data_IF_475742641790
#
_entry.id   IF_475742641790
#
_cell.length_a   1.000
_cell.length_b   1.000
_cell.length_c   1.000
_cell.angle_alpha   90.00
_cell.angle_beta   90.00
_cell.angle_gamma   90.00
#
_symmetry.space_group_name_H-M   'P 1'
#
loop_
_entity.id
_entity.type
_entity.pdbx_description
1 polymer ?
#
# COMPACT_ATOMS: atom_id res chain seq x y z
N UNK A 1 49.22 -15.20 54.05
CA UNK A 1 49.14 -17.13 53.58
C UNK A 1 48.06 -16.77 54.07
N UNK A 2 46.87 -16.83 53.26
CA UNK A 2 46.38 -16.85 51.84
C UNK A 2 44.78 -17.00 51.92
N UNK A 3 44.28 -16.36 51.12
CA UNK A 3 43.24 -16.48 50.15
C UNK A 3 41.88 -16.18 50.73
N UNK A 4 41.45 -15.18 51.35
CA UNK A 4 40.10 -14.55 51.21
C UNK A 4 39.11 -14.69 50.05
N UNK A 5 38.41 -15.73 49.57
CA UNK A 5 38.17 -15.97 48.48
C UNK A 5 36.61 -15.59 48.34
N UNK A 6 36.60 -14.09 47.44
CA UNK A 6 35.42 -13.16 47.69
C UNK A 6 34.96 -14.46 46.22
N UNK A 7 33.71 -14.77 46.66
CA UNK A 7 32.57 -15.05 45.56
C UNK A 7 32.06 -14.03 45.38
N UNK A 8 32.48 -13.33 44.22
CA UNK A 8 31.68 -12.35 43.08
C UNK A 8 30.63 -13.87 42.46
N UNK A 9 29.25 -13.77 43.38
CA UNK A 9 28.26 -14.65 42.74
C UNK A 9 28.35 -13.24 41.20
N UNK A 10 28.24 -13.52 39.99
CA UNK A 10 27.62 -12.90 39.23
C UNK A 10 26.33 -13.35 39.12
N UNK A 11 25.35 -12.04 39.78
CA UNK A 11 23.71 -12.27 39.24
C UNK A 11 23.99 -12.18 37.71
N UNK A 12 23.82 -13.21 36.69
CA UNK A 12 23.11 -12.92 35.50
C UNK A 12 21.59 -12.96 36.30
N UNK A 13 21.25 -11.40 35.96
CA UNK A 13 20.10 -11.13 35.96
C UNK A 13 19.75 -11.59 34.58
N UNK A 14 18.86 -12.84 34.42
CA UNK A 14 18.22 -12.87 32.97
C UNK A 14 16.92 -12.04 32.54
N UNK A 15 17.50 -11.42 31.84
CA UNK A 15 16.27 -10.16 31.34
C UNK A 15 15.85 -11.19 30.09
N UNK A 16 14.25 -10.69 30.52
CA UNK A 16 12.81 -11.42 29.48
C UNK A 16 12.80 -10.24 28.28
N UNK A 17 12.00 -10.74 27.18
CA UNK A 17 11.54 -9.72 26.43
C UNK A 17 10.40 -10.29 25.74
N UNK A 18 9.06 -10.27 26.33
CA UNK A 18 7.93 -10.81 26.23
C UNK A 18 7.44 -9.54 25.08
N UNK A 19 6.85 -10.53 24.19
CA UNK A 19 6.04 -9.36 22.84
C UNK A 19 4.87 -10.25 22.88
N UNK A 20 3.77 -9.50 23.51
CA UNK A 20 2.63 -10.08 23.20
C UNK A 20 1.78 -9.64 21.88
N UNK A 21 0.60 -10.26 21.75
CA UNK A 21 0.11 -9.87 20.51
C UNK A 21 -1.43 -9.58 20.79
N UNK A 22 -1.84 -8.46 20.73
CA UNK A 22 -3.07 -7.84 21.45
C UNK A 22 -4.14 -8.34 20.09
N UNK A 23 -5.37 -8.57 20.82
CA UNK A 23 -6.42 -8.50 19.40
C UNK A 23 -6.04 -7.20 18.47
N UNK A 24 -6.97 -7.35 17.11
CA UNK A 24 -7.06 -5.93 16.35
C UNK A 24 -7.67 -6.25 15.30
N UNK A 25 -8.24 -5.45 14.84
CA UNK A 25 -9.51 -5.29 13.44
C UNK A 25 -9.07 -6.60 12.41
N UNK A 26 -7.81 -6.27 12.17
CA UNK A 26 -7.05 -7.51 11.10
C UNK A 26 -7.38 -8.96 11.78
N UNK A 27 -6.46 -9.52 13.00
CA UNK A 27 -6.77 -10.46 14.28
C UNK A 27 -7.86 -10.06 15.51
N UNK A 28 -8.86 -10.23 15.12
CA UNK A 28 -9.82 -10.35 16.22
C UNK A 28 -9.52 -11.59 17.36
N UNK A 29 -8.92 -12.27 16.95
CA UNK A 29 -8.13 -13.70 18.26
C UNK A 29 -6.87 -14.13 17.99
N UNK A 30 -5.85 -13.76 18.84
CA UNK A 30 -4.93 -13.66 18.58
C UNK A 30 -4.05 -15.07 18.82
N UNK A 31 -5.17 -16.18 19.10
CA UNK A 31 -4.75 -17.44 18.90
C UNK A 31 -5.58 -18.41 17.70
N UNK A 32 -5.68 -17.59 16.86
CA UNK A 32 -5.84 -18.02 15.65
C UNK A 32 -4.91 -18.30 14.87
N UNK A 33 -3.53 -17.19 15.15
CA UNK A 33 -2.49 -17.47 14.67
C UNK A 33 -1.54 -18.70 14.44
N UNK A 34 -1.18 -19.05 12.85
CA UNK A 34 -0.27 -20.22 12.67
C UNK A 34 0.97 -20.38 13.68
N UNK A 35 0.34 -21.92 14.04
CA UNK A 35 1.62 -21.78 14.96
C UNK A 35 3.12 -21.93 14.55
N UNK A 36 3.04 -22.21 13.42
CA UNK A 36 4.93 -21.66 12.42
C UNK A 36 5.00 -19.76 12.62
N UNK A 37 4.02 -19.06 13.68
CA UNK A 37 4.68 -17.94 13.70
C UNK A 37 5.36 -17.71 14.57
N UNK A 38 6.63 -17.08 14.91
CA UNK A 38 8.08 -16.90 15.38
C UNK A 38 8.26 -15.46 15.37
N UNK A 39 9.55 -15.06 16.39
CA UNK A 39 9.54 -14.04 16.23
C UNK A 39 11.24 -14.24 16.68
N UNK A 40 11.73 -13.03 15.30
CA UNK A 40 13.84 -13.46 15.57
C UNK A 40 13.91 -11.97 15.83
N UNK A 41 15.30 -11.73 16.68
CA UNK A 41 16.38 -10.86 16.63
C UNK A 41 17.23 -11.18 16.18
N UNK A 42 17.75 -10.00 15.29
CA UNK A 42 18.93 -9.99 14.44
C UNK A 42 20.08 -9.30 14.59
N UNK A 43 21.44 -9.09 14.79
CA UNK A 43 21.98 -8.27 15.18
C UNK A 43 23.11 -8.49 14.37
N UNK A 44 24.27 -7.56 14.00
CA UNK A 44 25.69 -7.45 13.19
C UNK A 44 26.45 -8.36 13.70
N UNK A 45 26.71 -9.04 12.84
CA UNK A 45 28.18 -9.96 13.79
C UNK A 45 28.86 -9.20 14.21
N UNK A 46 29.29 -9.16 15.12
CA UNK A 46 30.29 -8.23 16.19
C UNK A 46 31.36 -9.32 16.73
N UNK A 47 31.28 -10.59 17.18
CA UNK A 47 31.64 -11.71 17.66
C UNK A 47 31.36 -12.87 17.40
N UNK A 48 31.86 -14.19 17.59
CA UNK A 48 31.40 -15.28 18.21
C UNK A 48 30.31 -15.58 18.48
N UNK A 49 29.36 -15.06 18.77
CA UNK A 49 28.03 -15.38 19.72
C UNK A 49 26.90 -15.30 18.42
N UNK A 50 25.84 -16.17 19.09
CA UNK A 50 24.72 -16.33 18.17
C UNK A 50 24.16 -15.21 17.65
N UNK A 51 24.35 -14.44 16.74
CA UNK A 51 23.51 -13.30 15.93
C UNK A 51 22.45 -13.40 15.65
N UNK A 52 21.46 -14.26 15.72
CA UNK A 52 20.36 -14.80 15.59
C UNK A 52 19.43 -15.12 16.97
N UNK A 53 18.68 -14.90 17.95
CA UNK A 53 17.83 -15.46 18.29
C UNK A 53 16.45 -15.45 18.05
N UNK A 54 16.07 -16.52 18.29
CA UNK A 54 14.70 -16.75 17.98
C UNK A 54 13.92 -17.10 18.92
N UNK A 55 12.21 -16.77 18.93
CA UNK A 55 10.92 -17.36 19.99
C UNK A 55 10.06 -17.62 19.32
N UNK A 56 9.47 -19.15 19.88
CA UNK A 56 8.22 -19.32 19.33
C UNK A 56 6.90 -18.96 19.69
N UNK A 57 5.55 -19.31 18.96
CA UNK A 57 4.78 -18.43 19.46
C UNK A 57 4.55 -19.36 20.63
N UNK A 58 3.60 -19.24 22.19
CA UNK A 58 3.37 -19.50 23.43
C UNK A 58 2.07 -19.93 23.37
N UNK A 59 1.10 -21.02 23.83
CA UNK A 59 -0.04 -21.11 24.04
C UNK A 59 -0.91 -19.80 24.34
N UNK A 60 -0.28 -18.72 25.32
CA UNK A 60 -0.90 -17.59 25.56
C UNK A 60 -0.56 -16.21 24.51
N UNK A 61 -0.58 -16.73 23.20
CA UNK A 61 -0.42 -15.76 22.03
C UNK A 61 1.09 -14.87 22.58
N UNK A 62 1.91 -15.43 22.98
CA UNK A 62 3.17 -14.13 23.01
C UNK A 62 4.71 -14.94 22.89
N UNK A 63 5.56 -13.86 22.58
CA UNK A 63 7.02 -14.62 21.84
C UNK A 63 7.48 -13.91 22.96
N UNK A 64 8.43 -15.22 23.86
CA UNK A 64 9.61 -14.76 24.99
C UNK A 64 10.88 -15.16 24.16
N UNK A 65 11.14 -14.00 24.34
CA UNK A 65 12.98 -14.30 24.34
C UNK A 65 13.87 -14.65 25.83
N UNK A 66 14.33 -15.25 26.51
CA UNK A 66 14.58 -15.60 27.17
C UNK A 66 16.33 -15.79 27.64
N UNK A 67 16.60 -15.48 28.39
CA UNK A 67 18.41 -15.05 28.59
C UNK A 67 18.99 -14.09 27.29
N UNK A 68 18.38 -13.25 27.19
CA UNK A 68 19.63 -12.07 26.20
C UNK A 68 20.99 -12.05 26.12
N UNK A 69 21.26 -12.26 25.26
CA UNK A 69 23.55 -12.24 25.71
C UNK A 69 23.84 -11.01 26.19
N UNK A 70 24.26 -11.39 27.35
CA UNK A 70 24.96 -10.52 28.40
C UNK A 70 26.79 -10.32 27.88
N UNK A 71 27.23 -9.08 28.43
CA UNK A 71 28.79 -9.10 27.61
C UNK A 71 29.14 -7.97 26.81
N UNK A 72 28.04 -7.62 25.84
CA UNK A 72 29.03 -6.29 25.03
C UNK A 72 27.15 -5.36 24.75
N UNK A 73 27.06 -4.09 24.99
CA UNK A 73 25.69 -3.47 24.63
C UNK A 73 25.46 -3.75 22.75
N UNK A 74 24.58 -4.37 22.71
CA UNK A 74 24.34 -4.76 21.34
C UNK A 74 22.50 -4.20 21.13
N UNK A 75 22.64 -3.68 19.52
CA UNK A 75 20.95 -3.63 19.31
C UNK A 75 20.72 -4.75 18.41
N UNK A 76 19.77 -4.65 18.85
CA UNK A 76 19.05 -6.39 17.87
C UNK A 76 17.41 -5.65 17.07
N UNK A 77 17.20 -6.12 15.61
CA UNK A 77 16.32 -5.95 15.22
C UNK A 77 15.06 -7.05 15.33
N UNK A 78 14.22 -6.80 16.19
CA UNK A 78 13.08 -7.86 16.04
C UNK A 78 11.87 -7.99 15.15
N UNK A 79 11.77 -9.13 14.05
CA UNK A 79 11.28 -9.48 12.73
C UNK A 79 9.89 -10.08 13.48
N UNK A 80 8.59 -10.40 13.45
CA UNK A 80 7.69 -11.29 13.78
C UNK A 80 7.38 -11.94 12.43
N UNK A 81 7.45 -12.89 11.94
CA UNK A 81 7.18 -13.41 10.90
C UNK A 81 6.20 -14.72 11.13
N UNK A 82 4.86 -14.84 10.45
CA UNK A 82 3.80 -15.72 10.30
C UNK A 82 3.47 -15.67 8.58
N UNK A 83 2.81 -16.37 8.21
CA UNK A 83 2.20 -16.72 6.78
C UNK A 83 1.44 -16.05 6.78
N UNK A 84 0.55 -15.53 7.07
CA UNK A 84 -0.71 -14.91 7.02
C UNK A 84 -0.87 -13.75 7.53
N UNK A 85 -0.02 -13.35 8.16
CA UNK A 85 0.42 -11.32 9.06
C UNK A 85 1.27 -10.93 8.97
N UNK A 86 1.15 -9.36 8.56
CA UNK A 86 2.07 -8.91 8.59
C UNK A 86 2.27 -8.08 9.96
N UNK A 87 3.77 -8.21 10.61
CA UNK A 87 3.82 -7.42 11.60
C UNK A 87 5.04 -6.02 11.46
N UNK A 88 4.90 -5.32 12.56
CA UNK A 88 5.64 -3.86 12.28
C UNK A 88 7.44 -4.54 12.85
N UNK A 89 8.18 -4.27 12.36
CA UNK A 89 9.78 -4.67 12.89
C UNK A 89 10.03 -3.08 14.10
N UNK A 90 11.05 -3.92 14.88
CA UNK A 90 11.49 -3.42 16.15
C UNK A 90 12.57 -2.89 16.32
N UNK A 91 13.34 -2.07 16.69
CA UNK A 91 14.75 -2.00 17.23
C UNK A 91 14.45 -2.39 18.53
N UNK A 92 15.45 -3.19 19.45
CA UNK A 92 15.54 -3.48 20.58
C UNK A 92 17.28 -3.06 21.25
N UNK A 93 17.08 -2.36 21.94
CA UNK A 93 18.49 -2.35 22.58
C UNK A 93 19.14 -3.10 23.81
N UNK A 94 19.83 -3.70 24.20
CA UNK A 94 20.14 -4.28 25.12
C UNK A 94 21.54 -4.00 25.86
N UNK A 95 21.75 -3.80 26.90
CA UNK A 95 22.87 -3.37 27.71
C UNK A 95 23.63 -4.57 27.93
N UNK A 96 25.33 -4.54 28.68
CA UNK A 96 26.01 -5.29 28.47
C UNK A 96 25.17 -6.19 29.78
N UNK A 97 24.60 -6.16 30.63
CA UNK A 97 24.20 -7.14 31.87
C UNK A 97 22.49 -7.50 31.15
N UNK A 98 22.28 -7.44 29.46
CA UNK A 98 21.49 -8.44 29.42
C UNK A 98 20.00 -7.39 29.62
N UNK A 99 20.02 -6.50 30.08
CA UNK A 99 18.64 -5.48 30.51
C UNK A 99 18.87 -4.96 29.24
N UNK A 100 17.01 -5.21 28.76
CA UNK A 100 16.69 -3.81 28.09
C UNK A 100 16.75 -2.68 28.16
N UNK A 101 17.42 -1.57 27.29
CA UNK A 101 17.42 -0.57 27.32
C UNK A 101 16.27 0.30 26.77
N UNK A 102 15.75 -0.68 25.70
CA UNK A 102 14.80 -0.11 25.04
C UNK A 102 14.38 -0.82 23.80
N UNK A 103 12.86 0.01 23.58
CA UNK A 103 12.40 -0.68 22.23
C UNK A 103 11.62 0.56 21.36
N UNK A 104 11.42 0.32 20.17
CA UNK A 104 11.18 1.68 19.13
C UNK A 104 10.73 0.40 18.07
N UNK A 105 9.30 0.99 17.83
CA UNK A 105 8.85 0.29 16.47
C UNK A 105 9.99 1.04 15.04
N UNK A 106 10.32 0.39 14.66
CA UNK A 106 10.78 0.86 13.22
C UNK A 106 10.68 0.55 11.75
N UNK A 107 11.09 0.46 10.82
CA UNK A 107 10.60 0.22 8.94
C UNK A 107 12.02 -0.20 8.58
N UNK A 108 11.82 -0.60 7.48
CA UNK A 108 13.01 -0.93 6.38
C UNK A 108 13.51 0.65 5.32
N UNK A 109 14.23 0.40 5.56
CA UNK A 109 15.43 2.12 5.53
C UNK A 109 15.10 3.16 6.17
N UNK A 110 14.68 3.03 7.29
CA UNK A 110 14.72 3.86 8.13
C UNK A 110 16.22 4.19 9.22
N UNK A 111 17.15 5.03 9.08
CA UNK A 111 18.44 5.49 9.79
C UNK A 111 18.36 4.55 10.98
N UNK A 112 19.09 3.73 11.61
CA UNK A 112 19.69 3.08 12.90
C UNK A 112 19.73 4.29 13.56
N UNK A 113 19.91 5.59 13.94
CA UNK A 113 20.07 6.30 14.80
C UNK A 113 18.66 7.54 14.93
N UNK A 114 18.08 7.13 14.41
CA UNK A 114 16.52 7.58 14.30
C UNK A 114 15.66 6.47 15.04
N UNK A 115 15.59 6.93 16.35
CA UNK A 115 14.60 5.60 16.97
C UNK A 115 13.05 6.12 17.00
N UNK A 116 12.64 5.59 16.32
CA UNK A 116 10.93 5.84 15.89
C UNK A 116 10.04 5.92 17.16
N UNK A 117 8.61 5.33 17.46
CA UNK A 117 7.71 5.43 18.09
C UNK A 117 8.46 4.47 19.55
N UNK A 118 8.44 5.13 20.71
CA UNK A 118 9.27 4.25 21.68
C UNK A 118 7.57 3.03 22.19
N UNK A 119 8.55 2.28 22.35
CA UNK A 119 7.20 1.13 23.24
C UNK A 119 7.96 0.52 24.50
N UNK A 120 9.12 1.31 24.81
CA UNK A 120 9.65 0.43 25.95
C UNK A 120 10.51 1.49 26.20
N UNK A 121 11.20 2.29 27.25
CA UNK A 121 12.49 2.97 27.40
C UNK A 121 12.49 2.88 29.19
N UNK A 122 14.04 2.52 29.31
CA UNK A 122 14.46 2.57 30.52
C UNK A 122 14.31 4.08 31.12
N UNK A 123 13.84 4.12 32.18
CA UNK A 123 13.18 5.46 32.71
C UNK A 123 14.73 5.78 33.74
N UNK A 124 14.32 7.45 33.54
CA UNK A 124 15.54 8.43 33.93
C UNK A 124 16.20 7.55 35.17
N UNK A 125 15.16 7.10 36.41
CA UNK A 125 15.71 6.62 37.84
C UNK A 125 16.40 5.18 37.47
N UNK A 126 16.81 4.36 36.45
CA UNK A 126 17.82 3.71 36.24
C UNK A 126 17.40 2.42 36.73
N UNK A 127 15.87 2.24 36.56
CA UNK A 127 14.98 0.98 37.23
C UNK A 127 15.30 -0.02 36.04
N UNK A 128 16.10 -0.96 35.52
CA UNK A 128 16.04 -1.79 34.61
C UNK A 128 14.87 -3.04 35.28
N UNK A 129 14.11 -3.05 34.37
CA UNK A 129 13.25 -4.06 34.44
C UNK A 129 13.95 -5.46 34.43
N UNK A 130 13.42 -6.75 34.63
CA UNK A 130 13.66 -7.85 34.85
C UNK A 130 12.99 -8.23 32.65
N UNK A 131 11.99 -8.11 33.27
CA UNK A 131 10.86 -8.65 32.20
C UNK A 131 10.26 -7.28 31.76
N UNK A 132 10.78 -7.11 30.76
CA UNK A 132 9.58 -6.59 29.48
C UNK A 132 8.51 -6.53 28.68
N UNK A 133 7.19 -6.32 28.72
CA UNK A 133 6.28 -6.43 28.32
C UNK A 133 6.02 -5.59 26.81
N UNK A 134 5.86 -6.24 26.00
CA UNK A 134 5.48 -5.35 24.67
C UNK A 134 4.25 -5.22 23.97
N UNK A 135 3.62 -4.61 23.58
CA UNK A 135 2.70 -4.71 22.34
C UNK A 135 3.01 -4.86 20.92
N UNK A 136 2.87 -5.99 20.46
CA UNK A 136 2.90 -5.93 18.88
C UNK A 136 2.12 -5.46 17.71
N UNK A 137 2.24 -4.61 17.15
CA UNK A 137 1.21 -3.95 16.22
C UNK A 137 1.33 -4.68 14.75
N UNK A 138 0.17 -5.42 14.22
CA UNK A 138 -0.61 -5.81 13.64
C UNK A 138 -0.53 -4.52 12.29
N UNK A 139 0.02 -5.11 11.23
CA UNK A 139 -0.30 -4.38 9.95
C UNK A 139 -1.33 -4.48 9.02
N UNK A 140 -1.54 -5.88 8.28
CA UNK A 140 -2.17 -5.92 7.75
C UNK A 140 -1.87 -7.83 7.23
N UNK A 141 -3.07 -8.65 6.64
CA UNK A 141 -3.25 -9.67 6.37
C UNK A 141 -2.67 -10.11 4.84
N UNK A 142 -1.12 -10.70 4.79
CA UNK A 142 -0.97 -11.02 3.85
C UNK A 142 -1.89 -11.88 3.01
N UNK A 143 -2.12 -10.93 1.65
CA UNK A 143 -3.08 -10.96 0.41
C UNK A 143 -1.50 -12.11 -1.06
N UNK A 144 -1.14 -13.01 -0.80
CA UNK A 144 -0.37 -13.58 -1.91
C UNK A 144 -1.24 -14.14 -3.03
N UNK A 145 -2.13 -13.92 -3.60
CA UNK A 145 -2.70 -14.30 -4.95
C UNK A 145 -3.41 -12.84 -5.30
N UNK A 146 -3.58 -12.39 -6.30
CA UNK A 146 -4.21 -11.81 -7.10
C UNK A 146 -5.41 -12.37 -7.41
N UNK A 147 -6.31 -11.87 -7.18
CA UNK A 147 -8.02 -12.65 -7.78
C UNK A 147 -8.00 -12.06 -9.70
N UNK A 148 -8.24 -13.33 -10.08
CA UNK A 148 -8.29 -13.24 -11.69
C UNK A 148 -9.69 -12.25 -12.04
N UNK A 149 -9.05 -11.26 -12.82
CA UNK A 149 -10.65 -11.04 -13.25
C UNK A 149 -11.97 -11.56 -13.75
N UNK A 150 -13.06 -11.20 -13.32
CA UNK A 150 -14.02 -12.39 -13.22
C UNK A 150 -14.71 -11.32 -14.20
N UNK A 151 -15.57 -11.58 -15.20
CA UNK A 151 -16.60 -10.77 -15.97
C UNK A 151 -17.74 -10.45 -14.85
N UNK A 152 -17.61 -9.91 -14.62
CA UNK A 152 -18.55 -8.76 -13.79
C UNK A 152 -20.02 -8.28 -14.67
N UNK A 153 -21.64 -8.65 -14.94
CA UNK A 153 -22.09 -7.98 -15.66
C UNK A 153 -22.51 -6.43 -14.23
N UNK A 154 -22.20 -6.15 -13.34
CA UNK A 154 -22.30 -4.99 -12.72
C UNK A 154 -21.33 -3.70 -13.39
N UNK A 155 -19.57 -4.38 -13.51
CA UNK A 155 -18.92 -3.85 -14.17
C UNK A 155 -19.25 -3.22 -15.32
N UNK A 156 -19.44 -3.55 -15.81
CA UNK A 156 -20.15 -3.42 -17.70
C UNK A 156 -20.74 -2.61 -17.53
N UNK A 157 -22.12 -2.59 -16.48
CA UNK A 157 -23.38 -1.26 -16.97
C UNK A 157 -22.13 -0.23 -16.04
N UNK A 158 -20.85 0.02 -15.62
CA UNK A 158 -20.54 0.95 -14.71
C UNK A 158 -19.10 1.50 -15.62
N UNK A 159 -19.01 0.66 -16.81
CA UNK A 159 -18.55 0.86 -17.78
C UNK A 159 -18.37 2.31 -18.24
N UNK A 160 -18.24 3.58 -18.50
CA UNK A 160 -18.88 4.65 -19.12
C UNK A 160 -18.47 4.69 -20.52
N UNK A 161 -17.72 3.66 -21.51
CA UNK A 161 -17.75 3.67 -22.48
C UNK A 161 -19.51 2.62 -23.24
N UNK A 162 -19.78 1.98 -21.93
CA UNK A 162 -20.86 1.17 -22.00
C UNK A 162 -22.07 2.21 -22.10
N UNK A 163 -22.52 2.44 -21.40
CA UNK A 163 -23.05 3.93 -20.72
C UNK A 163 -23.03 4.89 -22.41
N UNK A 164 -22.39 5.40 -22.21
CA UNK A 164 -22.21 6.43 -23.68
C UNK A 164 -22.46 5.90 -25.13
N UNK A 165 -22.60 3.96 -25.03
CA UNK A 165 -22.71 3.54 -26.30
C UNK A 165 -24.71 3.23 -26.16
N UNK A 166 -25.04 2.83 -24.89
CA UNK A 166 -26.45 2.92 -24.68
C UNK A 166 -26.96 3.96 -24.69
N UNK A 167 -26.60 5.07 -24.13
CA UNK A 167 -26.60 6.35 -24.51
C UNK A 167 -27.10 7.14 -25.79
N UNK A 168 -26.13 7.01 -26.49
CA UNK A 168 -25.75 7.14 -28.17
C UNK A 168 -27.13 5.98 -28.88
N UNK A 169 -27.30 4.49 -28.64
CA UNK A 169 -28.44 4.13 -28.64
C UNK A 169 -29.73 4.66 -28.73
N UNK A 170 -30.18 4.82 -27.60
CA UNK A 170 -31.41 5.33 -26.99
C UNK A 170 -31.76 6.66 -27.97
N UNK A 171 -30.46 7.55 -28.15
CA UNK A 171 -30.76 9.11 -28.81
C UNK A 171 -31.34 8.55 -30.32
N UNK A 172 -30.21 7.46 -31.04
CA UNK A 172 -30.44 7.26 -32.43
C UNK A 172 -31.94 6.72 -32.76
N UNK A 173 -32.32 5.61 -31.57
CA UNK A 173 -33.41 5.33 -32.27
C UNK A 173 -35.08 5.93 -31.52
N UNK A 174 -34.44 6.94 -30.18
CA UNK A 174 -36.06 7.66 -29.88
C UNK A 174 -36.06 8.89 -30.02
N UNK A 175 -34.65 9.89 -30.89
CA UNK A 175 -35.39 11.16 -31.36
C UNK A 175 -36.19 10.87 -32.15
N UNK A 176 -36.00 10.24 -33.45
CA UNK A 176 -37.00 10.23 -34.25
C UNK A 176 -38.81 10.19 -33.66
N UNK A 177 -38.88 8.92 -32.87
CA UNK A 177 -39.90 9.20 -32.07
C UNK A 177 -40.48 10.11 -31.29
N UNK A 178 -39.74 11.21 -30.50
CA UNK A 178 -39.99 12.26 -29.95
C UNK A 178 -39.81 13.42 -30.88
N UNK A 179 -39.33 13.29 -31.89
CA UNK A 179 -39.68 14.57 -33.45
C UNK A 179 -41.08 14.36 -33.66
N UNK A 180 -41.28 12.88 -34.17
CA UNK A 180 -42.56 12.75 -34.96
C UNK A 180 -43.61 13.39 -34.04
N UNK A 181 -43.69 13.15 -32.89
CA UNK A 181 -44.56 13.94 -32.00
C UNK A 181 -44.68 15.19 -31.18
N UNK A 182 -43.77 16.20 -31.71
CA UNK A 182 -43.68 17.22 -31.34
C UNK A 182 -44.23 18.28 -31.89
N UNK A 183 -44.86 19.60 -31.06
CA UNK A 183 -45.39 20.24 -32.17
C UNK A 183 -44.30 21.21 -33.06
N UNK A 184 -44.90 21.85 -33.98
CA UNK A 184 -44.55 22.82 -35.21
C UNK A 184 -43.39 22.99 -34.75
N UNK A 185 -43.75 24.58 -33.37
CA UNK A 185 -43.17 25.32 -33.21
C UNK A 185 -41.77 24.84 -32.43
N UNK A 186 -42.12 24.24 -31.39
CA UNK A 186 -40.87 23.61 -30.44
C UNK A 186 -40.32 22.68 -31.33
N UNK A 187 -40.69 21.97 -32.47
CA UNK A 187 -39.58 21.44 -33.48
C UNK A 187 -38.13 22.44 -33.86
N UNK A 188 -38.74 23.50 -34.29
CA UNK A 188 -38.10 24.95 -34.60
C UNK A 188 -37.26 25.41 -33.88
N UNK A 189 -37.84 25.57 -32.37
CA UNK A 189 -36.89 25.90 -31.46
C UNK A 189 -35.60 25.05 -31.22
N UNK A 190 -35.88 23.39 -31.47
CA UNK A 190 -34.48 22.34 -31.21
C UNK A 190 -33.92 22.70 -32.32
N UNK A 191 -34.64 23.03 -33.61
CA UNK A 191 -33.41 22.76 -34.91
C UNK A 191 -32.69 24.28 -34.68
N UNK A 192 -32.98 25.26 -34.09
CA UNK A 192 -31.84 26.33 -33.83
C UNK A 192 -31.30 26.22 -32.52
N UNK A 193 -31.72 25.18 -31.22
CA UNK A 193 -30.91 25.13 -30.05
C UNK A 193 -29.80 23.96 -30.84
N UNK A 194 -30.22 22.68 -31.48
CA UNK A 194 -29.36 21.84 -32.21
C UNK A 194 -28.15 22.98 -33.30
N UNK A 195 -28.45 23.11 -33.73
CA UNK A 195 -27.59 23.95 -34.74
C UNK A 195 -26.60 25.01 -33.74
N UNK A 196 -26.58 25.38 -32.30
CA UNK A 196 -25.76 25.95 -31.39
C UNK A 196 -25.02 25.26 -30.49
N UNK A 197 -25.46 23.33 -30.34
CA UNK A 197 -24.65 23.09 -29.67
C UNK A 197 -23.66 22.28 -30.16
N UNK A 198 -22.12 22.09 -29.77
CA UNK A 198 -21.18 21.61 -30.01
C UNK A 198 -21.60 20.22 -30.33
N UNK A 199 -22.21 19.66 -29.50
CA UNK A 199 -22.57 17.94 -29.43
C UNK A 199 -23.83 17.68 -30.66
N UNK A 200 -24.22 18.80 -31.33
CA UNK A 200 -25.27 18.70 -32.25
C UNK A 200 -24.48 18.03 -33.70
N UNK A 201 -23.44 18.80 -34.00
CA UNK A 201 -22.82 18.76 -35.31
C UNK A 201 -22.34 17.06 -35.12
N UNK A 202 -21.93 16.58 -34.21
CA UNK A 202 -21.75 14.75 -34.43
C UNK A 202 -22.85 14.37 -34.53
N UNK A 203 -24.57 14.42 -33.80
CA UNK A 203 -25.45 13.89 -34.02
C UNK A 203 -26.64 14.03 -35.23
N UNK A 204 -25.79 15.18 -36.07
CA UNK A 204 -26.82 15.66 -37.39
C UNK A 204 -26.00 14.65 -38.40
N UNK A 205 -24.54 13.88 -38.82
CA UNK A 205 -24.38 13.08 -39.54
C UNK A 205 -24.87 11.71 -38.70
N UNK A 206 -25.15 11.66 -37.81
CA UNK A 206 -25.38 10.23 -37.30
C UNK A 206 -27.10 10.17 -38.11
N UNK A 207 -27.51 11.00 -38.19
CA UNK A 207 -29.13 11.05 -38.76
C UNK A 207 -29.41 10.98 -40.04
N UNK A 208 -28.15 11.57 -40.91
CA UNK A 208 -27.62 11.31 -41.90
C UNK A 208 -27.37 10.67 -42.98
N UNK A 209 -27.46 9.06 -42.17
CA UNK A 209 -27.32 7.73 -42.83
C UNK A 209 -25.53 7.78 -42.88
N UNK A 210 -24.54 8.58 -42.55
CA UNK A 210 -23.05 8.65 -42.01
C UNK A 210 -22.86 8.12 -40.56
N UNK A 211 -22.10 6.75 -40.72
CA UNK A 211 -21.72 6.31 -39.31
C UNK A 211 -20.88 7.29 -38.33
N UNK A 212 -21.71 7.22 -37.38
CA UNK A 212 -21.47 8.70 -35.90
C UNK A 212 -19.86 7.77 -35.44
N UNK A 213 -18.63 8.47 -36.09
CA UNK A 213 -17.38 8.67 -35.35
C UNK A 213 -17.71 8.93 -33.67
N UNK A 214 -17.99 8.20 -33.13
CA UNK A 214 -17.92 9.35 -31.69
C UNK A 214 -16.24 9.29 -30.97
N UNK A 215 -15.42 8.40 -31.79
CA UNK A 215 -13.90 8.13 -31.30
C UNK A 215 -13.09 9.64 -32.09
N UNK A 216 -13.59 10.41 -33.10
CA UNK A 216 -13.24 11.51 -33.92
C UNK A 216 -14.02 12.58 -32.97
N UNK A 217 -14.80 12.70 -32.46
CA UNK A 217 -15.87 13.72 -31.86
C UNK A 217 -15.09 13.80 -30.65
N UNK A 218 -14.67 12.75 -29.74
CA UNK A 218 -14.46 12.60 -28.47
C UNK A 218 -12.80 13.39 -28.50
N UNK A 219 -12.12 12.74 -29.71
CA UNK A 219 -10.50 13.66 -30.11
C UNK A 219 -10.94 14.91 -30.64
N UNK A 220 -12.23 15.58 -30.71
CA UNK A 220 -12.30 16.84 -31.11
C UNK A 220 -11.75 17.18 -33.12
N UNK A 221 -11.34 15.71 -33.82
CA UNK A 221 -10.93 15.77 -35.07
C UNK A 221 -12.35 15.84 -35.79
N UNK A 222 -13.53 15.57 -35.76
CA UNK A 222 -14.44 15.94 -36.40
C UNK A 222 -14.57 17.10 -37.55
N UNK A 223 -14.64 16.90 -38.90
CA UNK A 223 -15.14 18.22 -39.89
C UNK A 223 -16.21 18.86 -39.40
N UNK A 224 -16.29 20.13 -38.77
CA UNK A 224 -17.21 20.93 -38.90
C UNK A 224 -17.78 21.47 -40.45
N UNK A 225 -18.91 22.14 -40.69
CA UNK A 225 -19.28 22.38 -41.99
C UNK A 225 -18.94 23.52 -42.67
N UNK A 226 -17.26 23.84 -42.20
CA UNK A 226 -16.66 25.37 -43.14
C UNK A 226 -15.06 24.79 -43.18
N UNK A 227 -15.07 23.95 -43.31
CA UNK A 227 -13.48 23.69 -43.60
C UNK A 227 -12.72 23.25 -45.16
N UNK A 228 -13.87 23.90 -46.37
CA UNK A 228 -13.53 23.71 -47.58
C UNK A 228 -12.46 24.98 -47.65
N UNK A 229 -11.59 25.61 -47.25
CA UNK A 229 -10.98 26.55 -47.20
C UNK A 229 -9.66 26.81 -46.49
N UNK A 230 -8.61 25.88 -46.54
CA UNK A 230 -7.30 26.42 -45.45
C UNK A 230 -6.68 24.71 -45.98
N UNK A 231 -6.80 24.15 -46.70
CA UNK A 231 -5.49 23.69 -47.63
C UNK A 231 -3.84 24.59 -47.27
N UNK A 232 -3.56 25.05 -46.57
CA UNK A 232 -2.18 25.42 -46.66
C UNK A 232 -1.46 25.38 -45.18
N UNK A 233 -0.34 24.21 -45.15
CA UNK A 233 0.62 24.67 -44.48
C UNK A 233 0.89 24.76 -42.83
N UNK A 234 0.72 23.59 -42.13
CA UNK A 234 1.40 23.79 -40.79
C UNK A 234 2.31 22.51 -41.05
N UNK A 235 3.75 23.06 -40.32
CA UNK A 235 5.20 21.85 -40.69
C UNK A 235 5.33 21.71 -39.33
N UNK A 236 5.36 20.28 -38.83
CA UNK A 236 5.93 20.10 -37.40
C UNK A 236 6.57 18.58 -37.60
N UNK A 237 8.04 18.43 -37.84
CA UNK A 237 9.09 17.71 -38.04
C UNK A 237 10.03 18.05 -36.60
N UNK A 238 10.13 17.84 -35.59
CA UNK A 238 10.86 17.61 -34.36
C UNK A 238 12.16 16.77 -34.65
N UNK A 239 13.04 17.33 -35.34
CA UNK A 239 14.75 17.03 -35.51
C UNK A 239 14.86 17.33 -33.97
N UNK A 240 15.33 16.52 -33.34
CA UNK A 240 16.86 16.75 -32.00
C UNK A 240 16.50 15.35 -30.98
N UNK A 241 17.60 14.74 -31.56
CA UNK A 241 17.96 14.08 -30.45
C UNK A 241 19.22 13.02 -30.79
N UNK A 242 20.44 13.96 -30.33
CA UNK A 242 22.15 13.49 -30.64
C UNK A 242 22.85 12.53 -29.95
N UNK A 243 23.09 11.84 -30.70
CA UNK A 243 24.06 10.63 -30.06
C UNK A 243 25.16 10.82 -28.85
N UNK A 244 25.40 10.79 -28.12
CA UNK A 244 26.85 10.60 -27.37
C UNK A 244 27.43 9.12 -27.00
N UNK A 245 28.47 9.08 -27.65
CA UNK A 245 29.25 8.19 -27.12
C UNK A 245 30.39 7.75 -25.68
N UNK A 246 30.22 6.42 -26.05
CA UNK A 246 31.46 5.77 -25.05
C UNK A 246 32.29 6.75 -24.54
N UNK A 247 32.49 6.59 -23.04
CA UNK A 247 34.09 6.45 -22.61
C UNK A 247 33.81 5.41 -21.71
#
# INVERSE_FOLDING_TARGET
MTLLFLWFLCQLAAASLTIQIPPSTHLPNPHALPATTHATLTTLPSSNTDHILTASLTRSATLVFRNLPSGQPESYLLDIRSTDYIFVPYRVDVAADGSILGVWETFRGNPWDNRGAEKYVVDVAGKKQADVVIDAKLVSRKNLYEERAVFSPLSLIKNPMILLAIVALVFTLGMPKLMENMDPEMRAEFEQQSRSSPLSGATGNAMAGGGFDLAGWMAGTSPGPSADAARAGASGRDAGGSARRRA
#
